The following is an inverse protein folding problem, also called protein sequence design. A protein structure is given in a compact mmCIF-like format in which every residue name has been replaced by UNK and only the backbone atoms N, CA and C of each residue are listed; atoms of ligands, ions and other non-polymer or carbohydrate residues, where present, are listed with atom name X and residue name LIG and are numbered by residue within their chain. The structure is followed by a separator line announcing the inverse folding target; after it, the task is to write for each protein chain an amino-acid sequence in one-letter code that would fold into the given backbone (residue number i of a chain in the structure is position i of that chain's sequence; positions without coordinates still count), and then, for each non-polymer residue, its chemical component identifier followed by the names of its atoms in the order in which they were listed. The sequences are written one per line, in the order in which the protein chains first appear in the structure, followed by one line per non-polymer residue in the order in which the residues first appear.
data_IF_840526077121
#
_entry.id   IF_840526077121
#
_cell.length_a   1.000
_cell.length_b   1.000
_cell.length_c   1.000
_cell.angle_alpha   90.00
_cell.angle_beta   90.00
_cell.angle_gamma   90.00
#
_symmetry.space_group_name_H-M   'P 1'
#
loop_
_entity.id
_entity.type
_entity.pdbx_description
1 polymer ?
#
# COMPACT_ATOMS: atom_id res chain seq x y z
N UNK A 1 -22.19 32.84 6.14
CA UNK A 1 -22.40 33.82 5.34
C UNK A 1 -20.62 34.43 4.57
N UNK A 2 -20.00 34.46 5.46
CA UNK A 2 -18.74 34.11 4.93
C UNK A 2 -17.51 33.44 4.34
N UNK A 3 -18.27 32.59 4.40
CA UNK A 3 -17.55 31.23 3.78
C UNK A 3 -18.05 31.21 2.32
N UNK A 4 -19.74 31.24 1.96
CA UNK A 4 -19.94 31.19 1.01
C UNK A 4 -19.35 32.35 -0.08
N UNK A 5 -19.11 33.48 0.30
CA UNK A 5 -18.12 34.48 -0.39
C UNK A 5 -16.71 34.67 -1.29
N UNK A 6 -16.42 33.83 0.31
CA UNK A 6 -14.64 33.35 -0.79
C UNK A 6 -14.73 32.44 -1.77
N UNK A 7 -15.63 31.63 -1.46
CA UNK A 7 -15.90 30.13 -2.63
C UNK A 7 -16.44 30.71 -3.61
N UNK A 8 -17.35 31.42 -3.78
CA UNK A 8 -17.86 32.61 -5.07
C UNK A 8 -16.92 33.32 -5.65
N UNK A 9 -16.44 34.10 -4.77
CA UNK A 9 -14.68 34.84 -5.72
C UNK A 9 -13.91 34.24 -5.88
N UNK A 10 -13.28 32.84 -5.36
CA UNK A 10 -12.56 32.23 -6.18
C UNK A 10 -13.12 31.41 -7.29
N UNK A 11 -14.27 31.01 -7.59
CA UNK A 11 -14.52 30.30 -8.43
C UNK A 11 -14.78 31.10 -9.88
N UNK A 12 -15.11 32.94 -9.42
CA UNK A 12 -15.38 33.78 -10.56
C UNK A 12 -14.08 34.20 -10.94
N UNK A 13 -13.00 34.52 -10.12
CA UNK A 13 -12.03 34.43 -10.44
C UNK A 13 -11.25 33.28 -11.90
N UNK A 14 -11.43 31.98 -11.49
CA UNK A 14 -11.34 30.62 -11.62
C UNK A 14 -12.21 30.66 -13.78
N UNK A 15 -13.18 31.01 -13.43
CA UNK A 15 -13.75 31.66 -14.46
C UNK A 15 -13.13 32.11 -15.80
N UNK A 16 -13.61 33.58 -14.73
CA UNK A 16 -12.80 34.69 -15.50
C UNK A 16 -11.06 34.88 -16.00
N UNK A 17 -10.13 33.66 -15.33
CA UNK A 17 -9.09 33.78 -16.15
C UNK A 17 -8.55 32.31 -16.92
N UNK A 18 -9.49 31.76 -16.74
CA UNK A 18 -9.97 30.81 -17.99
C UNK A 18 -10.32 30.69 -19.12
N UNK A 19 -11.27 31.44 -18.99
CA UNK A 19 -11.32 32.40 -20.49
C UNK A 19 -10.71 33.12 -21.62
N UNK A 20 -9.84 34.04 -20.32
CA UNK A 20 -8.76 35.01 -20.82
C UNK A 20 -7.40 34.00 -21.33
N UNK A 21 -7.94 32.98 -20.39
CA UNK A 21 -6.31 32.09 -20.74
C UNK A 21 -6.93 31.63 -22.24
N UNK A 22 -8.13 30.89 -22.48
CA UNK A 22 -8.39 30.52 -23.48
C UNK A 22 -8.30 31.01 -24.53
N UNK A 23 -8.38 32.17 -24.60
CA UNK A 23 -8.48 33.65 -25.78
C UNK A 23 -7.27 34.03 -25.97
N UNK A 24 -6.29 34.04 -24.92
CA UNK A 24 -5.11 34.44 -25.22
C UNK A 24 -4.09 33.48 -25.65
N UNK A 25 -4.43 32.18 -25.76
CA UNK A 25 -4.13 31.13 -26.55
C UNK A 25 -4.03 30.81 -28.05
N UNK A 26 -5.43 31.23 -28.32
CA UNK A 26 -6.57 31.23 -29.45
C UNK A 26 -5.86 32.21 -30.09
N UNK A 27 -5.02 33.40 -29.55
CA UNK A 27 -4.86 34.88 -30.30
C UNK A 27 -3.20 34.27 -30.56
N UNK A 28 -2.70 33.34 -29.93
CA UNK A 28 -1.18 33.57 -30.32
C UNK A 28 -0.38 33.99 -28.54
N UNK A 29 -0.99 34.59 -28.20
CA UNK A 29 -0.64 35.69 -26.71
C UNK A 29 0.22 34.46 -25.80
N UNK A 30 1.18 34.01 -25.93
CA UNK A 30 1.96 33.13 -24.59
C UNK A 30 1.75 33.42 -23.93
N UNK A 31 2.54 34.75 -23.76
CA UNK A 31 3.23 34.95 -22.65
C UNK A 31 2.30 36.02 -21.53
N UNK A 32 0.61 36.25 -21.83
CA UNK A 32 -0.57 36.59 -21.46
C UNK A 32 -0.82 35.21 -20.97
N UNK A 33 -1.14 34.32 -21.78
CA UNK A 33 -2.34 33.43 -21.62
C UNK A 33 -1.52 32.39 -20.54
N UNK A 34 0.29 32.36 -20.07
CA UNK A 34 1.11 32.16 -19.09
C UNK A 34 0.77 32.73 -17.86
N UNK A 35 0.36 33.85 -17.80
CA UNK A 35 -0.10 34.63 -16.84
C UNK A 35 -1.48 34.53 -16.01
N UNK A 36 -2.06 34.22 -17.25
CA UNK A 36 -3.50 33.84 -16.39
C UNK A 36 -3.72 32.56 -16.16
N UNK A 37 -3.11 31.67 -16.83
CA UNK A 37 -3.12 29.76 -16.13
C UNK A 37 -2.28 29.77 -15.16
N UNK A 38 -1.15 30.86 -14.49
CA UNK A 38 -0.86 30.91 -13.68
C UNK A 38 -1.71 31.08 -12.03
N UNK A 39 -2.65 32.57 -12.93
CA UNK A 39 -3.36 33.01 -11.93
C UNK A 39 -4.61 31.88 -11.43
N UNK A 40 -4.93 31.10 -12.54
CA UNK A 40 -5.74 30.25 -12.39
C UNK A 40 -5.50 28.91 -11.73
N UNK A 41 -4.29 28.75 -11.57
CA UNK A 41 -3.52 27.70 -10.97
C UNK A 41 -3.56 27.98 -9.52
N UNK A 42 -2.99 29.38 -9.09
CA UNK A 42 -3.19 29.82 -7.98
C UNK A 42 -4.60 29.72 -7.32
N UNK A 43 -6.00 30.39 -7.81
CA UNK A 43 -7.22 30.26 -7.79
C UNK A 43 -7.63 29.05 -7.51
N UNK A 44 -7.40 28.19 -7.76
CA UNK A 44 -7.84 27.04 -7.91
C UNK A 44 -6.98 26.04 -6.57
N UNK A 45 -5.88 26.78 -6.22
CA UNK A 45 -4.96 25.63 -5.12
C UNK A 45 -5.52 26.90 -3.54
N UNK A 46 -5.56 27.85 -3.65
CA UNK A 46 -6.75 28.74 -2.94
C UNK A 46 -7.83 28.47 -2.41
N UNK A 47 -8.42 28.04 -3.49
CA UNK A 47 -9.88 27.00 -3.14
C UNK A 47 -9.61 25.42 -2.53
N UNK A 48 -8.51 25.14 -2.99
CA UNK A 48 -8.52 23.55 -2.69
C UNK A 48 -7.98 23.72 -1.09
N UNK A 49 -6.91 25.06 -0.71
CA UNK A 49 -6.82 24.40 0.55
C UNK A 49 -7.68 25.58 1.56
N UNK A 50 -8.58 26.21 1.03
CA UNK A 50 -9.78 26.28 1.81
C UNK A 50 -10.57 25.58 2.24
N UNK A 51 -10.50 24.51 0.95
CA UNK A 51 -11.84 23.53 1.15
C UNK A 51 -11.23 22.45 2.05
N UNK A 52 -9.98 22.07 2.24
CA UNK A 52 -9.58 21.73 2.80
C UNK A 52 -9.50 21.83 4.60
N UNK A 53 -9.23 23.50 4.60
CA UNK A 53 -9.61 23.93 6.13
C UNK A 53 -10.90 23.67 6.31
N UNK A 54 -11.64 24.12 5.49
CA UNK A 54 -13.23 23.55 5.87
C UNK A 54 -13.57 22.42 6.28
N UNK A 55 -12.96 21.44 5.56
CA UNK A 55 -12.88 19.88 6.07
C UNK A 55 -12.73 19.70 7.31
N UNK A 56 -11.15 20.09 7.43
CA UNK A 56 -10.43 19.75 8.56
C UNK A 56 -10.98 20.18 9.75
N UNK A 57 -12.17 21.63 9.96
CA UNK A 57 -12.39 22.72 10.62
C UNK A 57 -13.60 22.02 10.91
N UNK A 58 -14.36 21.55 10.07
CA UNK A 58 -15.45 20.29 10.60
C UNK A 58 -15.32 19.33 11.12
N UNK A 59 -14.32 18.32 10.49
CA UNK A 59 -13.64 17.49 11.20
C UNK A 59 -12.84 17.30 12.50
N UNK A 60 -12.45 18.87 12.73
CA UNK A 60 -11.84 19.15 13.97
C UNK A 60 -13.00 19.58 15.01
N UNK A 61 -14.18 19.97 14.53
CA UNK A 61 -15.16 20.53 15.16
C UNK A 61 -16.00 19.10 15.74
N UNK A 62 -15.99 18.36 14.77
CA UNK A 62 -16.45 17.18 15.05
C UNK A 62 -15.61 16.10 16.62
N UNK A 63 -14.18 16.15 16.29
CA UNK A 63 -13.28 15.77 17.41
C UNK A 63 -13.21 17.02 18.26
N UNK A 64 -13.93 18.33 18.37
CA UNK A 64 -13.86 19.26 19.33
C UNK A 64 -14.96 18.84 20.72
N UNK A 65 -16.04 18.85 19.80
CA UNK A 65 -17.10 18.05 20.49
C UNK A 65 -17.55 16.43 21.05
N UNK A 66 -15.95 16.34 21.25
CA UNK A 66 -15.27 15.15 21.67
C UNK A 66 -13.94 15.93 22.64
N UNK A 67 -14.09 17.28 23.20
CA UNK A 67 -12.77 17.59 23.84
C UNK A 67 -13.68 18.85 24.66
N UNK A 68 -14.84 18.53 25.41
CA UNK A 68 -14.63 19.07 27.03
C UNK A 68 -14.18 17.99 27.88
N UNK A 69 -13.03 18.00 27.60
CA UNK A 69 -12.02 17.64 29.33
C UNK A 69 -10.96 18.18 28.92
N UNK A 70 -10.35 18.81 29.44
CA UNK A 70 -8.67 19.43 29.21
C UNK A 70 -7.31 18.36 29.33
N UNK A 71 -6.64 18.77 28.70
CA UNK A 71 -5.04 18.68 29.23
C UNK A 71 -3.93 17.61 28.26
N UNK A 72 -3.27 18.36 27.71
CA UNK A 72 -2.00 18.72 26.76
C UNK A 72 -1.64 17.23 26.43
N UNK A 73 -1.18 17.58 24.83
CA UNK A 73 -0.34 16.59 24.24
C UNK A 73 0.48 17.45 23.73
N UNK A 74 2.04 16.89 24.20
CA UNK A 74 3.52 16.89 23.62
C UNK A 74 3.52 15.82 22.88
N UNK A 75 3.45 15.48 21.72
CA UNK A 75 4.32 14.58 21.02
C UNK A 75 4.98 14.85 19.50
N UNK A 76 6.21 15.32 19.14
CA UNK A 76 7.01 15.76 18.40
C UNK A 76 7.00 14.71 17.11
N UNK A 77 7.06 15.15 16.19
CA UNK A 77 7.51 14.59 14.69
C UNK A 77 6.98 13.58 13.89
N UNK A 78 6.27 14.37 12.71
CA UNK A 78 6.45 13.36 11.67
C UNK A 78 7.24 13.58 10.36
N UNK A 79 7.93 12.12 9.75
CA UNK A 79 8.59 11.47 8.98
C UNK A 79 7.18 11.06 8.10
N UNK A 80 7.46 11.64 6.92
CA UNK A 80 6.91 11.54 5.58
C UNK A 80 7.18 10.21 4.44
N UNK A 81 6.49 9.50 4.29
CA UNK A 81 6.75 8.70 2.83
C UNK A 81 5.33 7.85 2.82
N UNK A 82 4.93 8.16 1.52
CA UNK A 82 4.17 8.30 0.35
C UNK A 82 3.44 7.69 -0.40
N UNK A 83 2.02 7.73 -0.89
CA UNK A 83 1.43 7.94 -1.61
C UNK A 83 0.12 8.13 -0.79
N UNK A 84 -0.83 9.16 -2.07
CA UNK A 84 -2.23 9.38 -1.88
C UNK A 84 -2.67 8.25 -3.59
N UNK A 85 -3.16 7.57 -2.95
CA UNK A 85 -4.33 6.90 -4.04
C UNK A 85 -5.33 6.34 -2.98
N UNK A 86 -6.66 6.28 -3.10
CA UNK A 86 -7.63 5.62 -2.18
C UNK A 86 -7.07 5.75 -0.80
N UNK A 87 -7.37 6.87 0.16
CA UNK A 87 -7.31 6.79 1.30
C UNK A 87 -9.31 5.96 1.93
N UNK A 88 -9.14 4.70 0.91
CA UNK A 88 -9.85 3.65 2.42
C UNK A 88 -9.90 3.95 3.57
N UNK A 89 -10.90 3.86 4.37
CA UNK A 89 -10.42 3.82 5.75
C UNK A 89 -9.06 2.36 6.27
N UNK A 90 -8.33 3.15 7.12
CA UNK A 90 -7.52 1.93 7.28
C UNK A 90 -7.80 1.05 8.44
N UNK A 91 -7.58 -0.10 8.46
CA UNK A 91 -8.22 -1.31 9.23
C UNK A 91 -8.01 -0.70 10.67
N UNK A 92 -7.01 0.17 11.52
CA UNK A 92 -6.74 0.51 12.22
C UNK A 92 -7.72 2.09 12.78
N UNK A 93 -7.90 2.71 11.51
CA UNK A 93 -9.34 4.18 11.83
C UNK A 93 -10.85 3.32 12.13
N UNK A 94 -10.71 2.07 11.34
CA UNK A 94 -12.09 1.47 11.48
C UNK A 94 -12.15 0.74 13.08
N UNK A 95 -11.12 0.41 13.58
CA UNK A 95 -10.99 0.02 14.78
C UNK A 95 -11.50 0.98 15.86
N UNK A 96 -10.80 2.31 15.64
CA UNK A 96 -10.36 3.50 16.17
C UNK A 96 -12.32 3.80 16.49
N UNK A 97 -12.71 3.96 15.43
CA UNK A 97 -14.48 4.32 15.31
C UNK A 97 -15.38 3.53 16.07
N UNK A 98 -14.96 1.90 15.57
CA UNK A 98 -15.73 0.88 16.49
C UNK A 98 -15.60 0.77 17.63
N UNK A 99 -14.54 0.99 18.71
CA UNK A 99 -14.18 0.92 19.39
C UNK A 99 -14.99 2.54 20.40
N UNK A 100 -14.55 3.57 19.76
CA UNK A 100 -16.15 4.90 20.53
C UNK A 100 -17.40 4.54 20.27
N UNK A 101 -17.86 3.98 19.16
CA UNK A 101 -18.94 3.46 18.95
C UNK A 101 -19.38 2.43 20.20
N UNK A 102 -18.30 1.71 20.83
CA UNK A 102 -18.60 0.57 21.84
C UNK A 102 -19.05 1.42 23.36
N UNK A 103 -17.78 2.25 23.29
CA UNK A 103 -18.08 3.44 24.82
C UNK A 103 -19.23 4.27 24.71
N UNK A 104 -19.73 4.73 23.52
CA UNK A 104 -21.37 5.83 23.20
C UNK A 104 -22.45 4.52 23.45
N UNK A 105 -22.36 3.36 23.04
CA UNK A 105 -23.31 2.73 23.54
C UNK A 105 -23.21 2.19 24.97
N UNK A 106 -22.23 1.85 25.29
CA UNK A 106 -22.15 1.55 27.09
C UNK A 106 -22.82 2.97 27.92
N UNK A 107 -22.15 4.41 27.57
CA UNK A 107 -22.72 5.35 27.94
C UNK A 107 -24.18 5.42 28.20
N UNK A 108 -24.95 4.88 26.68
CA UNK A 108 -25.84 5.28 26.23
C UNK A 108 -27.00 4.38 27.02
N UNK A 109 -26.17 2.82 27.40
CA UNK A 109 -27.00 1.82 28.35
C UNK A 109 -26.92 2.57 29.77
N UNK A 110 -25.91 3.35 30.02
CA UNK A 110 -25.71 3.68 31.57
C UNK A 110 -27.27 4.45 31.63
N UNK A 111 -26.98 5.40 30.79
CA UNK A 111 -27.99 6.40 30.42
C UNK A 111 -29.59 6.09 30.28
N UNK A 112 -29.75 4.69 29.79
CA UNK A 112 -30.95 4.18 29.89
C UNK A 112 -31.33 3.56 31.33
N UNK A 113 -30.87 2.99 31.65
CA UNK A 113 -30.90 2.50 32.99
C UNK A 113 -31.30 3.44 35.01
N UNK A 114 -30.13 4.30 34.42
CA UNK A 114 -30.23 5.71 35.01
C UNK A 114 -31.99 6.53 35.12
N UNK A 115 -32.70 6.52 33.71
CA UNK A 115 -33.73 7.28 33.16
C UNK A 115 -33.33 8.19 33.37
N UNK A 116 -32.45 8.97 32.95
CA UNK A 116 -32.51 10.27 32.54
C UNK A 116 -32.55 10.67 31.51
N UNK A 117 -32.67 10.31 30.38
CA UNK A 117 -32.58 10.77 29.16
C UNK A 117 -34.45 10.36 28.72
N UNK A 118 -35.06 11.46 27.97
CA UNK A 118 -36.04 11.49 27.47
C UNK A 118 -35.96 9.96 26.21
N UNK A 119 -37.13 9.32 26.33
CA UNK A 119 -37.75 7.97 24.89
C UNK A 119 -36.84 8.54 23.61
N UNK A 120 -37.46 9.78 23.08
CA UNK A 120 -37.08 10.75 21.80
C UNK A 120 -35.86 10.44 21.73
N UNK A 121 -34.71 11.47 22.81
CA UNK A 121 -33.52 11.86 22.64
C UNK A 121 -32.58 10.18 22.43
N UNK A 122 -33.29 8.96 23.13
CA UNK A 122 -32.27 7.60 22.98
C UNK A 122 -32.68 7.15 21.62
N UNK A 123 -33.50 7.50 21.72
CA UNK A 123 -34.14 6.75 19.89
C UNK A 123 -33.31 7.93 18.66
N UNK A 124 -33.03 8.94 19.29
CA UNK A 124 -31.77 9.70 18.22
C UNK A 124 -31.01 8.93 17.98
N UNK A 125 -30.54 8.99 19.22
CA UNK A 125 -28.68 8.86 19.56
C UNK A 125 -28.63 7.46 19.25
N UNK A 126 -29.48 6.12 19.21
CA UNK A 126 -29.42 4.87 18.48
C UNK A 126 -29.74 4.38 17.44
N UNK A 127 -30.77 5.43 16.83
CA UNK A 127 -30.27 5.77 15.06
C UNK A 127 -28.97 6.24 14.55
N UNK A 128 -28.57 7.48 14.67
CA UNK A 128 -26.81 7.53 14.53
C UNK A 128 -25.96 6.94 14.84
N UNK A 129 -26.02 6.11 16.01
CA UNK A 129 -25.28 4.33 16.19
C UNK A 129 -25.41 3.33 15.31
N UNK A 130 -26.61 3.18 15.02
CA UNK A 130 -27.25 2.59 13.83
C UNK A 130 -26.10 2.76 12.44
N UNK A 131 -26.31 4.02 12.00
CA UNK A 131 -25.88 4.44 10.42
C UNK A 131 -24.17 4.46 10.98
N UNK A 132 -23.52 4.77 12.19
CA UNK A 132 -22.22 4.68 11.81
C UNK A 132 -21.84 3.18 12.01
N UNK A 133 -22.69 2.06 12.27
CA UNK A 133 -22.16 0.80 12.46
C UNK A 133 -21.97 0.58 10.91
N UNK A 134 -23.55 0.68 10.33
CA UNK A 134 -23.81 0.38 8.76
C UNK A 134 -22.47 0.98 8.03
N UNK A 135 -22.04 2.52 8.43
CA UNK A 135 -20.65 2.75 7.72
C UNK A 135 -19.32 1.95 7.90
N UNK A 136 -19.50 1.49 8.84
CA UNK A 136 -18.14 0.51 9.30
C UNK A 136 -18.16 -0.72 8.96
N UNK A 137 -19.98 -1.23 8.92
CA UNK A 137 -19.92 -2.52 7.78
C UNK A 137 -20.05 -2.91 6.65
N UNK A 138 -19.93 -1.40 6.04
CA UNK A 138 -19.49 -1.18 4.28
C UNK A 138 -18.08 -0.90 4.03
N UNK A 139 -17.21 -0.49 5.49
CA UNK A 139 -15.89 -0.08 5.14
C UNK A 139 -14.84 -1.80 4.92
N UNK A 140 -16.13 -2.61 5.54
CA UNK A 140 -15.16 -3.87 6.40
C UNK A 140 -15.57 -4.94 5.24
N UNK A 141 -16.84 -4.70 4.35
CA UNK A 141 -17.49 -5.43 3.22
C UNK A 141 -15.75 -5.10 1.84
N UNK A 142 -16.16 -4.19 2.04
CA UNK A 142 -14.59 -3.30 0.95
C UNK A 142 -13.24 -3.60 0.84
N UNK A 143 -13.28 -4.00 2.31
CA UNK A 143 -11.63 -4.90 2.59
C UNK A 143 -11.90 -6.55 2.44
N UNK A 144 -12.74 -6.47 3.01
CA UNK A 144 -13.25 -8.30 2.68
C UNK A 144 -13.24 -8.70 0.75
N UNK A 145 -13.61 -8.00 -0.03
CA UNK A 145 -13.31 -7.97 -1.30
C UNK A 145 -11.84 -7.60 -1.93
N UNK A 146 -11.23 -6.83 -1.09
CA UNK A 146 -9.84 -6.61 -1.51
C UNK A 146 -8.86 -8.00 -0.80
N UNK A 147 -9.07 -8.20 -0.04
CA UNK A 147 -8.49 -9.59 0.96
C UNK A 147 -8.73 -11.37 -0.11
N UNK A 148 -10.04 -11.03 -0.48
CA UNK A 148 -10.64 -11.96 -1.40
C UNK A 148 -9.56 -12.14 -2.94
N UNK A 149 -9.65 -10.80 -3.33
CA UNK A 149 -8.93 -10.41 -4.85
C UNK A 149 -7.16 -10.91 -4.64
N UNK A 150 -6.83 -10.76 -3.45
CA UNK A 150 -5.50 -11.14 -2.57
C UNK A 150 -5.27 -12.03 -2.28
N UNK A 151 -6.31 -13.32 -2.44
CA UNK A 151 -5.75 -14.99 -2.33
C UNK A 151 -5.37 -15.13 -0.81
N UNK A 152 -6.15 -14.38 0.20
CA UNK A 152 -6.32 -14.78 1.81
C UNK A 152 -7.37 -15.06 2.18
N UNK A 153 -8.09 -15.82 1.65
CA UNK A 153 -9.15 -17.03 1.88
C UNK A 153 -9.51 -16.84 3.55
N UNK A 154 -8.32 -17.24 4.50
CA UNK A 154 -8.43 -17.20 5.70
C UNK A 154 -8.97 -16.21 6.29
N UNK A 155 -8.44 -14.93 5.95
CA UNK A 155 -9.20 -14.00 6.75
C UNK A 155 -10.29 -13.40 6.72
N UNK A 156 -10.56 -13.37 5.28
CA UNK A 156 -11.94 -13.46 4.25
C UNK A 156 -12.82 -14.30 5.28
N UNK A 157 -13.06 -14.95 5.44
CA UNK A 157 -14.03 -15.76 6.47
C UNK A 157 -14.44 -15.10 7.79
N UNK A 158 -12.93 -14.69 8.58
CA UNK A 158 -13.27 -14.57 10.18
C UNK A 158 -14.03 -12.60 9.42
N UNK A 159 -13.37 -12.37 7.99
CA UNK A 159 -14.22 -10.70 8.16
C UNK A 159 -15.46 -11.11 7.76
N UNK A 160 -15.64 -12.13 7.25
CA UNK A 160 -17.36 -12.21 6.85
C UNK A 160 -18.32 -12.47 8.38
N UNK A 161 -17.55 -13.15 9.32
CA UNK A 161 -18.36 -13.36 10.55
C UNK A 161 -18.70 -12.33 11.29
N UNK A 162 -17.40 -11.49 11.30
CA UNK A 162 -17.82 -10.08 11.48
C UNK A 162 -19.09 -9.11 11.02
N UNK A 163 -18.81 -9.03 10.09
CA UNK A 163 -19.97 -8.52 9.13
C UNK A 163 -21.00 -9.33 9.63
N UNK A 164 -21.37 -10.50 9.91
CA UNK A 164 -22.60 -10.89 9.73
C UNK A 164 -23.14 -10.27 11.33
N UNK A 165 -21.90 -10.23 12.56
CA UNK A 165 -22.31 -10.03 13.98
C UNK A 165 -22.68 -8.23 13.39
N UNK A 166 -22.21 -7.34 13.13
CA UNK A 166 -22.49 -6.02 12.81
C UNK A 166 -23.84 -6.04 12.26
N UNK A 167 -24.26 -6.64 11.13
CA UNK A 167 -25.76 -6.78 10.66
C UNK A 167 -26.52 -7.17 11.57
N UNK A 168 -26.33 -7.79 12.95
CA UNK A 168 -27.39 -8.31 13.54
C UNK A 168 -27.12 -7.19 14.69
N UNK A 169 -26.10 -6.83 14.95
CA UNK A 169 -25.79 -5.62 15.91
C UNK A 169 -26.40 -4.18 15.51
N UNK A 170 -26.82 -3.70 13.82
CA UNK A 170 -27.58 -3.19 13.22
C UNK A 170 -28.98 -3.38 13.42
N UNK A 171 -29.74 -4.42 13.52
CA UNK A 171 -31.00 -4.73 13.49
C UNK A 171 -31.47 -4.46 15.29
N UNK A 172 -30.59 -5.03 16.02
CA UNK A 172 -30.89 -4.67 16.88
C UNK A 172 -30.95 -3.00 17.77
N UNK A 173 -30.24 -2.33 17.32
CA UNK A 173 -30.20 -1.03 17.39
C UNK A 173 -31.09 -0.32 16.73
N UNK A 174 -31.75 -0.35 15.51
CA UNK A 174 -33.01 -0.33 14.80
C UNK A 174 -33.84 -0.22 15.38
N UNK A 175 -34.65 -1.59 16.28
CA UNK A 175 -35.40 -2.01 16.56
C UNK A 175 -35.08 -1.34 18.29
N UNK A 176 -34.43 -0.56 18.45
CA UNK A 176 -34.51 -0.07 19.63
C UNK A 176 -33.75 -1.29 21.02
N UNK A 177 -33.23 -1.98 20.88
CA UNK A 177 -32.68 -2.83 21.63
C UNK A 177 -31.50 -2.85 21.94
N UNK A 178 -31.17 -2.01 22.97
CA UNK A 178 -30.04 -1.83 23.70
C UNK A 178 -29.50 -3.06 24.90
N UNK A 179 -29.37 -4.26 24.34
CA UNK A 179 -29.46 -5.00 25.32
C UNK A 179 -27.75 -6.35 25.64
N UNK A 180 -27.92 -6.29 26.86
CA UNK A 180 -26.62 -7.02 27.20
C UNK A 180 -26.10 -7.93 25.85
N UNK A 181 -26.60 -8.82 25.62
CA UNK A 181 -26.22 -9.46 24.08
C UNK A 181 -25.83 -8.65 22.78
N UNK A 182 -26.30 -7.30 22.57
CA UNK A 182 -25.83 -6.50 21.87
C UNK A 182 -24.64 -6.01 22.25
N UNK A 183 -24.32 -5.44 23.37
CA UNK A 183 -23.19 -4.73 24.29
C UNK A 183 -22.14 -5.72 23.73
N UNK A 184 -22.35 -7.55 24.19
CA UNK A 184 -21.22 -8.57 24.00
C UNK A 184 -20.54 -8.62 22.52
N UNK A 185 -21.67 -8.58 21.69
CA UNK A 185 -21.73 -8.85 20.41
C UNK A 185 -20.61 -7.71 19.93
N UNK A 186 -20.54 -7.05 20.15
CA UNK A 186 -19.82 -5.22 19.93
C UNK A 186 -18.52 -5.25 20.38
N UNK A 187 -18.33 -6.22 21.46
CA UNK A 187 -17.24 -6.15 21.96
C UNK A 187 -16.40 -7.14 21.04
N UNK A 188 -17.28 -8.23 20.90
CA UNK A 188 -16.54 -9.59 20.31
C UNK A 188 -16.30 -9.04 18.97
N UNK A 189 -16.73 -8.09 18.23
CA UNK A 189 -16.36 -7.35 16.93
C UNK A 189 -15.12 -7.05 16.99
N UNK A 190 -14.89 -5.97 18.01
CA UNK A 190 -13.67 -5.29 18.38
C UNK A 190 -12.82 -6.27 18.84
N UNK A 191 -12.69 -7.40 19.37
CA UNK A 191 -12.06 -8.55 19.99
C UNK A 191 -11.39 -8.84 18.72
N UNK A 192 -12.48 -9.08 17.39
CA UNK A 192 -12.11 -9.36 16.25
C UNK A 192 -11.42 -8.89 15.21
N UNK A 193 -11.72 -7.42 15.43
CA UNK A 193 -10.77 -6.28 14.72
C UNK A 193 -9.45 -6.17 15.17
N UNK A 194 -9.17 -6.41 16.62
CA UNK A 194 -7.87 -6.50 16.98
C UNK A 194 -7.16 -7.23 16.73
N UNK A 195 -7.86 -8.65 16.48
CA UNK A 195 -6.97 -9.71 15.73
C UNK A 195 -6.55 -9.88 14.46
N UNK A 196 -7.20 -9.46 13.76
CA UNK A 196 -7.55 -9.07 12.37
C UNK A 196 -5.99 -7.73 11.76
N UNK A 197 -5.87 -6.60 12.98
CA UNK A 197 -4.75 -6.04 12.89
C UNK A 197 -3.37 -6.61 12.64
N UNK A 198 -3.61 -7.14 13.88
CA UNK A 198 -2.45 -8.07 14.56
C UNK A 198 -1.69 -8.99 13.71
N UNK A 199 -2.89 -9.55 12.59
CA UNK A 199 -2.32 -10.81 11.86
C UNK A 199 -1.91 -10.03 10.03
N UNK A 200 -2.38 -8.69 9.95
CA UNK A 200 -2.01 -7.90 8.94
C UNK A 200 -0.67 -7.35 9.23
N UNK A 201 -0.53 -6.79 10.67
CA UNK A 201 0.80 -6.59 10.95
C UNK A 201 2.34 -7.37 10.88
N UNK A 202 1.39 -8.86 11.00
CA UNK A 202 2.81 -9.87 10.86
C UNK A 202 2.99 -10.12 9.59
N UNK A 203 2.22 -10.62 9.08
CA UNK A 203 1.96 -10.74 7.41
C UNK A 203 3.03 -9.81 6.65
N UNK A 204 2.86 -7.76 7.14
CA UNK A 204 3.85 -7.15 6.88
C UNK A 204 5.19 -7.37 6.88
N UNK A 205 5.55 -7.98 8.61
CA UNK A 205 6.62 -8.19 9.41
C UNK A 205 7.55 -9.33 8.55
N UNK A 206 6.48 -10.40 8.04
CA UNK A 206 6.86 -12.08 7.52
C UNK A 206 7.29 -11.35 6.00
N UNK A 207 6.74 -10.22 5.12
CA UNK A 207 7.34 -9.99 3.95
C UNK A 207 8.33 -9.44 4.23
N UNK A 208 8.39 -8.90 5.11
CA UNK A 208 9.82 -8.36 4.88
C UNK A 208 11.09 -8.92 5.59
N UNK A 209 10.72 -10.09 6.12
CA UNK A 209 12.03 -10.89 6.64
C UNK A 209 12.10 -11.92 5.77
N UNK A 210 11.58 -11.83 4.42
CA UNK A 210 11.62 -13.03 3.17
C UNK A 210 12.94 -11.83 2.55
N UNK A 211 14.17 -11.62 3.18
CA UNK A 211 15.09 -11.33 2.34
C UNK A 211 15.68 -12.00 1.53
N UNK A 212 16.24 -11.70 0.24
CA UNK A 212 17.13 -12.56 -0.54
C UNK A 212 17.60 -13.62 -0.13
N UNK A 213 17.39 -14.71 -0.08
CA UNK A 213 18.68 -15.32 0.52
C UNK A 213 19.95 -15.62 -0.55
N UNK A 214 21.00 -14.77 -0.16
CA UNK A 214 21.83 -14.38 -0.91
C UNK A 214 22.13 -16.14 -2.07
N UNK A 215 21.93 -16.28 -3.30
CA UNK A 215 22.11 -17.23 -3.95
C UNK A 215 23.59 -17.47 -4.02
N UNK A 216 24.55 -18.16 -3.39
CA UNK A 216 25.61 -18.47 -3.61
C UNK A 216 25.34 -19.35 -4.65
N UNK A 217 25.76 -18.84 -5.53
CA UNK A 217 26.08 -18.88 -7.20
C UNK A 217 27.69 -19.56 -6.93
N UNK A 218 27.91 -20.96 -6.17
CA UNK A 218 28.76 -21.96 -6.32
C UNK A 218 29.10 -22.07 -7.71
N UNK A 219 30.32 -21.18 -8.13
CA UNK A 219 30.52 -21.66 -9.45
C UNK A 219 31.61 -22.37 -9.50
N UNK A 220 30.96 -23.80 -9.54
CA UNK A 220 31.95 -24.98 -9.30
C UNK A 220 32.40 -25.55 -10.58
N UNK A 221 33.56 -25.45 -10.37
CA UNK A 221 34.04 -25.73 -11.89
C UNK A 221 34.59 -24.74 -13.15
N UNK A 222 35.56 -24.08 -12.65
CA UNK A 222 36.25 -23.02 -13.60
C UNK A 222 36.92 -24.00 -14.29
N UNK A 223 37.58 -25.75 -13.87
CA UNK A 223 38.12 -26.55 -14.00
C UNK A 223 38.45 -26.97 -15.55
N UNK A 224 36.42 -26.78 -15.88
CA UNK A 224 36.21 -27.50 -17.21
C UNK A 224 36.62 -26.99 -18.86
N UNK A 225 36.97 -25.52 -18.15
CA UNK A 225 37.62 -24.97 -20.03
C UNK A 225 39.10 -25.18 -19.81
N UNK A 226 39.98 -26.08 -19.07
CA UNK A 226 41.30 -26.27 -19.15
C UNK A 226 42.02 -27.52 -19.41
N UNK A 227 41.12 -28.32 -19.79
CA UNK A 227 41.31 -29.79 -20.12
C UNK A 227 41.40 -30.08 -21.86
N UNK A 228 40.97 -28.71 -22.56
CA UNK A 228 40.85 -29.08 -24.58
C UNK A 228 42.33 -28.21 -24.87
N UNK A 229 43.28 -27.52 -23.78
CA UNK A 229 44.51 -27.26 -24.52
C UNK A 229 46.20 -28.22 -24.29
N UNK A 230 45.59 -29.07 -23.38
CA UNK A 230 46.76 -29.55 -22.78
C UNK A 230 47.04 -30.73 -23.95
N UNK A 231 46.04 -31.50 -24.85
CA UNK A 231 46.06 -32.69 -25.66
C UNK A 231 46.88 -31.67 -27.04
N UNK A 232 46.67 -30.73 -27.40
CA UNK A 232 46.80 -29.89 -28.61
C UNK A 232 48.67 -30.08 -29.14
N UNK A 233 49.16 -30.29 -27.74
CA UNK A 233 50.51 -29.74 -27.30
C UNK A 233 51.51 -31.15 -27.63
N UNK A 234 51.03 -31.95 -27.40
CA UNK A 234 51.23 -33.03 -27.84
C UNK A 234 51.81 -33.58 -29.06
N UNK A 235 51.62 -32.21 -29.99
CA UNK A 235 51.48 -33.03 -31.63
C UNK A 235 53.29 -32.51 -31.81
N UNK A 236 54.30 -32.31 -30.89
CA UNK A 236 55.84 -31.69 -31.60
C UNK A 236 55.90 -32.85 -32.42
N UNK A 237 55.49 -34.06 -32.46
CA UNK A 237 55.41 -34.98 -33.48
C UNK A 237 55.31 -34.62 -34.88
N UNK A 238 53.94 -33.58 -35.06
CA UNK A 238 53.64 -33.43 -36.30
C UNK A 238 53.86 -32.02 -37.00
N UNK A 239 54.77 -31.48 -36.36
CA UNK A 239 55.82 -30.29 -37.37
C UNK A 239 56.19 -31.16 -38.39
N UNK A 240 55.22 -30.44 -39.76
CA UNK A 240 56.01 -30.79 -40.88
C UNK A 240 56.70 -31.59 -41.61
N UNK A 241 55.90 -32.63 -42.07
CA UNK A 241 56.45 -33.90 -42.90
C UNK A 241 56.36 -33.68 -44.37
N UNK A 242 55.34 -32.86 -44.30
CA UNK A 242 54.72 -32.67 -45.96
C UNK A 242 55.17 -31.59 -46.72
N UNK A 243 55.94 -30.86 -46.81
CA UNK A 243 56.44 -29.61 -47.57
C UNK A 243 57.67 -29.30 -47.88
N UNK A 244 58.42 -30.66 -48.16
CA UNK A 244 59.84 -30.44 -48.11
C UNK A 244 60.19 -31.72 -49.56
N UNK A 245 60.62 -31.27 -51.09
CA UNK A 245 61.10 -32.60 -51.76
C UNK A 245 62.22 -32.76 -51.55
N UNK A 246 62.70 -33.53 -51.05
CA UNK A 246 63.75 -34.30 -50.68
C UNK A 246 64.15 -35.44 -51.77
N UNK A 247 65.11 -35.70 -52.69
CA UNK A 247 66.04 -36.19 -52.71
C UNK A 247 66.00 -38.15 -52.40
N UNK A 248 65.36 -38.87 -53.41
CA UNK A 248 65.06 -39.92 -52.11
C UNK A 248 66.39 -40.39 -51.64
N UNK A 249 67.74 -39.96 -51.47
CA UNK A 249 68.77 -40.42 -50.59
C UNK A 249 68.90 -40.21 -49.34
N UNK A 250 68.00 -38.67 -49.25
CA UNK A 250 67.96 -38.04 -48.24
C UNK A 250 67.10 -38.41 -47.54
N UNK A 251 65.89 -38.80 -48.14
CA UNK A 251 64.94 -39.35 -47.47
C UNK A 251 65.16 -40.74 -46.53
N UNK A 252 65.57 -41.39 -47.03
CA UNK A 252 66.58 -42.71 -46.93
C UNK A 252 66.89 -42.52 -45.27
N UNK A 253 68.05 -42.06 -45.69
CA UNK A 253 69.27 -41.21 -44.23
C UNK A 253 68.44 -40.68 -42.80
N UNK A 254 67.13 -39.91 -43.54
CA UNK A 254 66.44 -39.53 -42.10
C UNK A 254 65.53 -40.27 -41.59
N UNK A 255 64.93 -41.71 -42.39
CA UNK A 255 64.28 -42.38 -41.74
C UNK A 255 64.73 -43.49 -40.81
N UNK A 256 66.29 -44.01 -40.79
CA UNK A 256 67.36 -44.32 -40.51
C UNK A 256 67.59 -43.69 -38.85
N UNK A 257 67.96 -42.30 -39.42
CA UNK A 257 68.29 -41.26 -37.95
C UNK A 257 67.09 -41.70 -37.10
N UNK A 258 65.48 -41.60 -37.42
CA UNK A 258 64.52 -41.63 -36.66
C UNK A 258 64.08 -43.25 -36.24
N UNK A 259 64.42 -44.27 -36.77
CA UNK A 259 64.35 -45.40 -36.08
C UNK A 259 65.15 -45.54 -35.50
N UNK A 260 66.71 -45.11 -35.33
CA UNK A 260 67.32 -45.27 -34.59
C UNK A 260 67.10 -44.55 -33.17
N UNK A 261 66.49 -43.44 -33.14
CA UNK A 261 66.14 -42.49 -31.92
C UNK A 261 65.29 -43.31 -31.32
N UNK A 262 64.72 -43.73 -31.65
CA UNK A 262 62.96 -44.42 -31.52
C UNK A 262 63.38 -45.55 -30.62
N UNK A 263 64.30 -46.66 -31.15
CA UNK A 263 65.02 -47.76 -30.44
C UNK A 263 65.80 -47.33 -29.08
N UNK A 264 66.41 -45.75 -28.99
CA UNK A 264 67.34 -45.93 -28.07
C UNK A 264 65.91 -45.21 -26.83
N UNK A 265 64.79 -45.05 -26.94
CA UNK A 265 63.68 -44.80 -25.75
C UNK A 265 63.17 -45.76 -25.86
N UNK A 266 63.48 -46.91 -25.74
CA UNK A 266 62.39 -48.26 -25.31
C UNK A 266 63.29 -49.20 -24.85
#
# INVERSE_FOLDING_TARGET
PMVSNFIFDEINKIEKESKKAINNLNNWTLGHAAINQQNLMTSLNNLALFLSDVLQQMEQQNSMSQMNSDGAMKCNNPKNTGNSNNTKPSMKTLKQLQKDLNKQMEALQKEMQNGKKQSKEISEALAKMATQQEAIRRAMQQIKEQMSKEGNLKNATFIQQMIEDMEKTEKDLYNKNLSYETIKRQKQIEIRMLEAEKAEQQQETDNLRKSETAKNDYNSNLIKNFQYNVIKNNNFESMNRNNLNFNLYYRKKIQEYFNNVNYEKN
#
